data_IF_364435765311
#
_entry.id   IF_364435765311
#
_cell.length_a   1.000
_cell.length_b   1.000
_cell.length_c   1.000
_cell.angle_alpha   90.00
_cell.angle_beta   90.00
_cell.angle_gamma   90.00
#
_symmetry.space_group_name_H-M   'P 1'
#
loop_
_entity.id
_entity.type
_entity.pdbx_description
1 polymer ?
#
# COMPACT_ATOMS: atom_id res chain seq x y z
N UNK A 1 -1.83 27.72 1.03
CA UNK A 1 -0.83 27.07 -0.35
C UNK A 1 -0.51 25.71 0.21
N UNK A 2 -0.16 25.62 1.67
CA UNK A 2 0.41 24.26 2.42
C UNK A 2 -0.32 23.46 1.90
N UNK A 3 -2.00 23.13 2.15
CA UNK A 3 -2.98 21.90 1.81
C UNK A 3 -2.78 21.63 1.02
N UNK A 4 -3.12 22.64 -0.52
CA UNK A 4 -2.43 22.49 -1.96
C UNK A 4 -1.26 21.13 -2.04
N UNK A 5 -0.61 22.22 -1.97
CA UNK A 5 0.93 20.76 -1.65
C UNK A 5 0.84 19.76 -1.44
N UNK A 6 0.01 19.36 -0.05
CA UNK A 6 -0.09 18.39 0.46
C UNK A 6 -1.17 16.87 -0.24
N UNK A 7 -2.27 17.79 -0.79
CA UNK A 7 -2.76 16.72 -1.32
C UNK A 7 -2.48 16.42 -3.17
N UNK A 8 -1.83 17.17 -3.43
CA UNK A 8 -1.00 17.35 -5.14
C UNK A 8 -0.02 15.85 -4.42
N UNK A 9 1.20 15.96 -3.52
CA UNK A 9 1.81 15.34 -3.57
C UNK A 9 1.41 14.30 -3.37
N UNK A 10 0.11 13.64 -2.03
CA UNK A 10 -0.33 12.32 -1.94
C UNK A 10 -1.14 12.05 -3.36
N UNK A 11 -1.50 12.71 -4.01
CA UNK A 11 -2.45 12.30 -5.61
C UNK A 11 -1.46 11.67 -6.11
N UNK A 12 0.49 12.16 -6.16
CA UNK A 12 1.38 11.81 -6.73
C UNK A 12 2.04 10.64 -6.81
N UNK A 13 2.09 10.31 -5.35
CA UNK A 13 2.82 9.22 -4.65
C UNK A 13 1.46 7.97 -4.93
N UNK A 14 0.23 8.09 -5.08
CA UNK A 14 -0.42 7.33 -5.20
C UNK A 14 -0.46 6.77 -7.17
N UNK A 15 0.15 7.58 -7.88
CA UNK A 15 0.53 7.11 -9.38
C UNK A 15 1.70 6.96 -9.47
N UNK A 16 2.06 7.47 -8.54
CA UNK A 16 4.21 6.54 -9.15
C UNK A 16 3.99 5.12 -8.57
N UNK A 17 3.50 4.98 -7.27
CA UNK A 17 3.33 3.79 -6.38
C UNK A 17 2.77 2.65 -7.57
N UNK A 18 1.46 3.46 -8.34
CA UNK A 18 0.63 2.23 -9.54
C UNK A 18 1.17 2.41 -10.20
N UNK A 19 1.76 3.12 -11.45
CA UNK A 19 3.05 3.43 -12.32
C UNK A 19 4.13 2.03 -12.25
N UNK A 20 5.27 2.46 -10.98
CA UNK A 20 5.85 1.46 -10.43
C UNK A 20 5.43 0.07 -10.46
N UNK A 21 3.98 -0.73 -10.05
CA UNK A 21 3.38 -1.22 -10.29
C UNK A 21 3.63 -2.55 -11.12
N UNK A 22 3.24 -1.69 -12.12
CA UNK A 22 3.36 -2.77 -13.26
C UNK A 22 3.94 -3.44 -14.05
N UNK A 23 5.59 -2.61 -14.20
CA UNK A 23 6.78 -2.89 -14.53
C UNK A 23 7.38 -4.23 -13.82
N UNK A 24 6.66 -3.96 -12.27
CA UNK A 24 7.65 -4.63 -10.98
C UNK A 24 6.45 -5.99 -11.68
N UNK A 25 5.39 -6.16 -11.53
CA UNK A 25 4.89 -7.66 -11.45
C UNK A 25 4.87 -8.17 -13.26
N UNK A 26 5.11 -7.45 -14.11
CA UNK A 26 5.43 -8.00 -15.39
C UNK A 26 6.67 -8.75 -15.53
N UNK A 27 7.57 -8.07 -14.99
CA UNK A 27 9.30 -8.80 -14.72
C UNK A 27 9.35 -9.24 -13.61
N UNK A 28 8.44 -10.02 -12.66
CA UNK A 28 8.48 -10.63 -11.26
C UNK A 28 9.33 -11.85 -11.46
N UNK A 29 9.71 -12.34 -10.68
CA UNK A 29 10.59 -13.62 -10.62
C UNK A 29 10.60 -13.60 -8.43
N UNK A 30 11.72 -14.39 -8.47
CA UNK A 30 11.79 -14.72 -7.00
C UNK A 30 12.86 -14.04 -5.96
N UNK A 31 13.67 -13.68 -6.60
CA UNK A 31 14.54 -12.64 -6.71
C UNK A 31 13.79 -11.11 -7.00
N UNK A 32 12.89 -10.96 -7.45
CA UNK A 32 12.34 -9.36 -7.25
C UNK A 32 11.06 -9.29 -6.48
N UNK A 33 10.76 -10.57 -5.92
CA UNK A 33 9.78 -10.89 -4.77
C UNK A 33 9.37 -10.20 -3.77
N UNK A 34 10.63 -9.57 -3.02
CA UNK A 34 10.58 -8.78 -2.14
C UNK A 34 10.27 -7.38 -2.48
N UNK A 35 10.63 -7.05 -3.47
CA UNK A 35 10.21 -5.63 -4.46
C UNK A 35 9.15 -5.83 -4.72
N UNK A 36 7.93 -6.76 -4.74
CA UNK A 36 6.95 -6.37 -5.66
C UNK A 36 6.08 -6.31 -4.38
N UNK A 37 6.27 -6.92 -3.52
CA UNK A 37 5.52 -7.44 -1.93
C UNK A 37 5.85 -5.55 -1.69
N UNK A 38 6.93 -4.78 -1.31
CA UNK A 38 6.90 -3.89 -0.64
C UNK A 38 5.97 -2.64 -1.76
N UNK A 39 6.37 -2.67 -2.89
CA UNK A 39 5.47 -1.67 -3.92
C UNK A 39 4.17 -1.96 -3.24
N UNK A 40 3.52 -3.03 -3.96
CA UNK A 40 2.14 -3.73 -3.71
C UNK A 40 1.19 -3.13 -2.28
N UNK A 41 1.74 -3.68 -1.31
CA UNK A 41 1.32 -2.81 -0.29
C UNK A 41 1.35 -1.66 0.31
N UNK A 42 2.44 -1.09 -0.25
CA UNK A 42 2.32 0.61 -0.09
C UNK A 42 1.73 1.19 -0.90
N UNK A 43 1.10 0.44 -2.34
CA UNK A 43 0.02 1.15 -3.03
C UNK A 43 -1.24 1.32 -2.20
N UNK A 44 -1.39 0.02 -1.78
CA UNK A 44 -2.77 -0.61 -1.19
C UNK A 44 -2.66 0.10 0.03
N UNK A 45 -1.92 0.80 0.92
CA UNK A 45 -1.82 1.36 2.27
C UNK A 45 -2.38 2.82 1.76
N UNK A 46 -1.79 3.45 0.71
CA UNK A 46 -2.38 4.81 0.40
C UNK A 46 -3.63 4.39 -0.36
N UNK A 47 -4.30 3.54 -0.86
CA UNK A 47 -5.18 3.44 -1.56
C UNK A 47 -6.11 3.18 -0.45
N UNK A 48 -6.36 2.51 0.32
CA UNK A 48 -6.58 2.10 1.61
C UNK A 48 -7.44 3.44 2.55
N UNK A 49 -6.11 4.11 2.57
CA UNK A 49 -6.16 5.59 3.28
C UNK A 49 -7.30 6.69 2.83
N UNK A 50 -7.25 6.37 1.81
CA UNK A 50 -8.30 7.47 0.84
C UNK A 50 -9.51 7.06 1.08
N UNK A 51 -9.98 5.45 0.85
CA UNK A 51 -11.77 4.72 1.18
C UNK A 51 -11.80 5.24 2.56
N UNK A 52 -10.97 5.12 3.81
CA UNK A 52 -11.41 5.44 4.64
C UNK A 52 -11.55 7.11 5.14
N UNK A 53 -10.92 7.84 4.23
CA UNK A 53 -10.75 9.20 4.58
C UNK A 53 -12.24 9.52 3.90
N UNK A 54 -12.92 9.00 3.08
CA UNK A 54 -14.12 8.91 2.52
C UNK A 54 -15.42 8.93 3.42
N UNK A 55 -15.13 7.53 4.00
CA UNK A 55 -16.36 6.63 4.50
C UNK A 55 -16.28 6.97 6.40
N UNK A 56 -14.77 6.96 6.90
CA UNK A 56 -14.58 6.67 8.02
C UNK A 56 -14.44 8.13 8.74
N UNK A 57 -15.33 9.18 9.22
CA UNK A 57 -15.25 10.32 9.58
C UNK A 57 -14.44 10.59 11.05
N UNK A 58 -14.59 9.78 12.15
CA UNK A 58 -13.56 9.18 13.35
C UNK A 58 -12.49 9.04 12.83
N UNK A 59 -11.76 10.14 13.44
CA UNK A 59 -10.19 9.62 13.11
C UNK A 59 -9.43 8.62 14.34
N UNK A 60 -10.06 8.35 15.38
CA UNK A 60 -9.69 7.13 15.84
C UNK A 60 -9.90 5.86 15.77
N UNK A 61 -11.16 6.08 14.97
CA UNK A 61 -11.91 4.11 14.29
C UNK A 61 -11.12 4.04 13.20
N UNK A 62 -10.93 5.25 12.05
CA UNK A 62 -9.97 5.29 10.91
C UNK A 62 -8.30 4.98 11.29
N UNK A 63 -7.82 5.28 12.48
CA UNK A 63 -6.36 4.92 12.85
C UNK A 63 -6.45 3.75 13.42
N UNK A 64 -7.07 3.07 14.14
CA UNK A 64 -7.37 1.35 14.67
C UNK A 64 -7.48 0.59 12.94
N UNK A 65 -8.32 0.98 12.44
CA UNK A 65 -8.69 0.43 11.45
C UNK A 65 -7.27 0.34 10.46
N UNK A 66 -6.17 0.86 10.27
CA UNK A 66 -5.14 1.31 9.44
C UNK A 66 -3.87 0.04 10.23
N UNK A 67 -4.09 0.35 11.32
CA UNK A 67 -3.27 -0.64 12.22
C UNK A 67 -3.47 -1.89 12.37
N UNK A 68 -5.08 -2.11 11.92
CA UNK A 68 -5.06 -3.39 12.18
C UNK A 68 -4.69 -4.04 10.61
N UNK A 69 -5.05 -3.08 9.66
CA UNK A 69 -4.85 -3.52 8.60
C UNK A 69 -3.48 -3.58 8.16
N UNK A 70 -2.37 -3.06 8.60
CA UNK A 70 -1.19 -2.72 8.86
C UNK A 70 -0.14 -4.37 9.15
N UNK A 71 -1.06 -4.99 10.41
CA UNK A 71 -1.15 -6.33 11.27
C UNK A 71 -1.95 -7.17 10.17
N UNK A 72 -2.46 -7.22 9.41
CA UNK A 72 -3.28 -8.02 8.64
C UNK A 72 -2.05 -8.12 7.23
N UNK A 73 -2.23 -6.93 6.68
CA UNK A 73 -0.47 -7.34 5.75
C UNK A 73 0.32 -7.84 5.75
N UNK A 74 1.20 -7.64 7.39
CA UNK A 74 2.07 -8.05 7.44
C UNK A 74 2.11 -9.94 7.96
N UNK A 75 1.17 -10.10 8.32
CA UNK A 75 0.68 -11.85 8.42
C UNK A 75 0.97 -12.21 6.97
N UNK A 76 -0.10 -11.63 5.64
CA UNK A 76 -0.18 -11.83 4.50
C UNK A 76 1.31 -11.82 3.64
N UNK A 77 2.00 -11.42 4.10
CA UNK A 77 3.33 -10.99 2.98
C UNK A 77 3.84 -12.65 4.07
N UNK A 78 3.73 -12.66 5.41
CA UNK A 78 4.88 -14.10 5.54
C UNK A 78 4.28 -14.93 4.59
N UNK A 79 3.02 -15.31 4.62
CA UNK A 79 2.02 -16.36 4.08
C UNK A 79 2.82 -16.74 2.73
N UNK A 80 2.76 -15.45 2.22
CA UNK A 80 2.87 -15.50 0.51
C UNK A 80 4.78 -15.46 0.33
N UNK A 81 5.21 -15.08 1.06
CA UNK A 81 6.93 -15.13 0.91
C UNK A 81 7.38 -16.55 0.97
N UNK A 82 6.30 -17.39 2.16
CA UNK A 82 6.73 -18.99 2.34
C UNK A 82 6.38 -19.89 1.43
N UNK A 83 4.96 -19.57 0.51
CA UNK A 83 4.22 -20.22 -0.48
C UNK A 83 4.98 -20.05 -2.27
N UNK A 84 6.00 -19.36 -1.63
CA UNK A 84 6.88 -18.63 -3.62
C UNK A 84 7.54 -19.14 -3.52
N UNK A 85 8.86 -19.14 -1.96
CA UNK A 85 10.35 -19.46 -1.86
C UNK A 85 10.43 -20.60 -1.61
N UNK A 86 9.34 -21.67 -0.26
CA UNK A 86 9.26 -22.84 -0.36
C UNK A 86 8.28 -23.72 -1.12
#
# INVERSE_FOLDING_TARGET
MKAHRETLGHWLLQRMTAASLIPTILISNVSTLILLNILLFWHIHVGIEEILTDYVHHEITRNWILILFRVFCLIIIKYAFLFFVF
#
